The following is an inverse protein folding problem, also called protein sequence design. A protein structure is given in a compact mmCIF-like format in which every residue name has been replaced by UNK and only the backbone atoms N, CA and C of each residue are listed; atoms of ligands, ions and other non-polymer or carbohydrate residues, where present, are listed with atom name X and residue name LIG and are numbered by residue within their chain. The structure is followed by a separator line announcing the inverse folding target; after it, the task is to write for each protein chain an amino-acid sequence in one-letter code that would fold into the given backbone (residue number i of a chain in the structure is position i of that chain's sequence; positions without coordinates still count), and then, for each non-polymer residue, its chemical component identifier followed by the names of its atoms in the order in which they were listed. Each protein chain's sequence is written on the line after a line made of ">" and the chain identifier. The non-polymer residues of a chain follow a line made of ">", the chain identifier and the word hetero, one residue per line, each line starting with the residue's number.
data_IF_091004366303
#
_entry.id   IF_091004366303
#
_cell.length_a   1.000
_cell.length_b   1.000
_cell.length_c   1.000
_cell.angle_alpha   90.00
_cell.angle_beta   90.00
_cell.angle_gamma   90.00
#
_symmetry.space_group_name_H-M   'P 1'
#
loop_
_entity.id
_entity.type
_entity.pdbx_description
1 polymer ?
#
# COMPACT_ATOMS: atom_id res chain seq x y z
N UNK A 1 -0.76 -6.71 -12.57
CA UNK A 1 -1.23 -6.23 -13.50
C UNK A 1 0.39 -5.59 -13.74
N UNK A 2 1.32 -6.02 -14.88
CA UNK A 2 2.29 -5.48 -15.02
C UNK A 2 2.30 -4.04 -16.26
N UNK A 3 2.32 -3.02 -15.14
CA UNK A 3 2.72 -1.45 -15.85
C UNK A 3 4.11 -1.53 -16.14
N UNK A 4 4.58 -1.95 -17.44
CA UNK A 4 5.98 -1.39 -18.02
C UNK A 4 5.71 0.66 -18.30
N UNK A 5 6.46 0.74 -16.83
CA UNK A 5 5.85 2.24 -16.90
C UNK A 5 7.26 3.17 -16.93
N UNK A 6 8.19 3.59 -17.89
CA UNK A 6 8.74 4.80 -17.74
C UNK A 6 7.84 5.97 -17.01
N UNK A 7 8.23 6.44 -15.95
CA UNK A 7 8.10 7.88 -15.78
C UNK A 7 9.05 8.85 -17.04
N UNK A 8 8.54 9.18 -17.86
CA UNK A 8 9.19 9.99 -18.73
C UNK A 8 9.32 11.46 -18.03
N UNK A 9 8.78 11.76 -17.24
CA UNK A 9 8.41 13.28 -16.45
C UNK A 9 10.39 13.35 -15.88
N UNK A 10 11.00 14.10 -16.02
CA UNK A 10 12.35 14.16 -15.09
C UNK A 10 11.79 14.99 -14.25
N UNK A 11 10.70 16.09 -13.88
CA UNK A 11 10.65 16.71 -12.63
C UNK A 11 10.02 15.82 -11.66
N UNK A 12 9.61 14.76 -11.77
CA UNK A 12 9.31 14.12 -10.54
C UNK A 12 10.13 13.28 -9.87
N UNK A 13 11.40 13.04 -10.83
CA UNK A 13 12.83 12.51 -10.52
C UNK A 13 13.36 13.16 -10.05
N UNK A 14 13.35 14.41 -10.08
CA UNK A 14 14.15 15.99 -9.43
C UNK A 14 13.37 15.74 -7.92
N UNK A 15 11.69 15.86 -8.22
CA UNK A 15 11.63 15.85 -6.82
C UNK A 15 11.69 14.70 -5.14
N UNK A 16 11.64 13.60 -6.10
CA UNK A 16 11.93 12.41 -5.36
C UNK A 16 13.36 12.72 -4.87
N UNK A 17 14.69 12.60 -5.73
CA UNK A 17 15.79 12.30 -5.50
C UNK A 17 16.05 13.82 -4.31
N UNK A 18 15.48 14.96 -4.93
CA UNK A 18 16.16 15.58 -3.41
C UNK A 18 15.27 15.62 -1.99
N UNK A 19 14.23 14.56 -1.92
CA UNK A 19 13.90 14.14 -0.79
C UNK A 19 14.68 13.01 0.28
N UNK A 20 15.94 12.43 -0.77
CA UNK A 20 16.46 11.39 -0.53
C UNK A 20 17.84 12.16 0.82
N UNK A 21 18.16 11.39 1.65
CA UNK A 21 18.97 12.25 2.53
C UNK A 21 20.58 12.02 2.23
N UNK A 22 20.51 10.83 1.48
CA UNK A 22 22.07 10.00 1.38
C UNK A 22 22.02 9.22 -0.09
N UNK A 23 23.37 9.13 -0.49
CA UNK A 23 23.79 9.01 -1.68
C UNK A 23 22.90 7.83 -2.23
N UNK A 24 23.12 6.53 -1.20
CA UNK A 24 22.25 5.55 -1.67
C UNK A 24 20.62 5.57 -1.79
N UNK A 25 20.04 5.83 -1.31
CA UNK A 25 18.63 6.46 -1.57
C UNK A 25 18.59 7.16 -2.54
N UNK A 26 19.42 8.09 -3.08
CA UNK A 26 19.60 8.85 -4.43
C UNK A 26 19.68 7.79 -5.26
N UNK A 27 20.44 6.85 -5.53
CA UNK A 27 21.20 6.02 -6.31
C UNK A 27 19.82 5.00 -6.34
N UNK A 28 19.57 4.56 -5.63
CA UNK A 28 18.20 3.92 -5.69
C UNK A 28 17.03 3.84 -6.06
N UNK A 29 16.85 5.38 -6.00
CA UNK A 29 15.68 6.42 -6.45
C UNK A 29 16.21 6.45 -8.19
N UNK A 30 17.44 6.50 -8.67
CA UNK A 30 17.68 6.68 -10.18
C UNK A 30 17.23 5.59 -10.62
N UNK A 31 18.29 4.42 -10.21
CA UNK A 31 17.85 3.18 -10.61
C UNK A 31 16.67 2.44 -10.17
N UNK A 32 15.91 2.76 -9.79
CA UNK A 32 14.19 2.17 -9.45
C UNK A 32 13.77 3.01 -11.07
N UNK A 33 13.95 4.18 -11.07
CA UNK A 33 13.29 5.00 -11.97
C UNK A 33 13.24 4.49 -13.35
N UNK A 34 14.70 4.67 -13.99
CA UNK A 34 14.97 3.78 -15.09
C UNK A 34 14.35 2.46 -15.11
N UNK A 35 14.23 1.65 -13.74
CA UNK A 35 13.78 0.39 -14.18
C UNK A 35 12.36 -0.34 -14.73
N UNK A 36 12.59 -1.41 -14.99
CA UNK A 36 10.99 -1.90 -15.09
C UNK A 36 10.31 -2.48 -14.00
N UNK A 37 9.25 -1.77 -13.90
CA UNK A 37 8.28 -2.24 -13.11
C UNK A 37 7.41 -3.13 -13.03
N UNK A 38 7.30 -4.29 -12.73
CA UNK A 38 6.00 -5.57 -12.40
C UNK A 38 5.23 -5.45 -11.83
N UNK A 39 4.90 -4.33 -10.74
CA UNK A 39 3.85 -4.39 -10.09
C UNK A 39 3.56 -2.65 -9.78
N UNK A 40 2.75 -2.14 -9.38
CA UNK A 40 2.14 -0.94 -9.08
C UNK A 40 1.24 -0.35 -7.95
N UNK A 41 1.19 -1.34 -7.00
CA UNK A 41 0.24 -1.79 -5.69
C UNK A 41 0.63 -0.38 -4.86
N UNK A 42 1.80 -0.89 -4.55
CA UNK A 42 1.96 0.61 -3.42
C UNK A 42 1.84 2.15 -4.00
N UNK A 43 1.87 2.23 -5.28
CA UNK A 43 1.54 3.49 -5.86
C UNK A 43 0.23 3.66 -5.32
N UNK A 44 -0.54 2.67 -6.11
CA UNK A 44 -1.74 3.04 -6.39
C UNK A 44 -2.90 2.96 -4.80
N UNK A 45 -2.14 1.87 -3.81
CA UNK A 45 -2.85 1.83 -2.52
C UNK A 45 -2.85 3.38 -2.00
N UNK A 46 -1.45 4.00 -2.22
CA UNK A 46 -0.88 5.27 -1.07
C UNK A 46 -1.77 6.42 -1.98
N UNK A 47 -1.90 6.56 -3.36
CA UNK A 47 -2.56 7.51 -3.92
C UNK A 47 -4.08 7.19 -3.98
N UNK A 48 -4.47 6.35 -3.55
CA UNK A 48 -6.36 6.32 -2.42
C UNK A 48 -6.54 6.71 -1.38
N UNK A 49 -5.17 6.13 0.01
CA UNK A 49 -5.02 7.22 0.96
C UNK A 49 -4.93 8.78 1.01
N UNK A 50 -4.15 9.53 -0.30
CA UNK A 50 -4.01 10.59 0.03
C UNK A 50 -4.80 11.10 -0.89
N UNK A 51 -5.66 10.71 -1.80
CA UNK A 51 -6.82 11.12 -2.44
C UNK A 51 -8.50 10.96 -1.48
N UNK A 52 -8.37 9.94 -0.75
CA UNK A 52 -9.68 10.01 0.71
C UNK A 52 -9.51 11.03 1.67
N UNK A 53 -7.91 11.44 1.51
CA UNK A 53 -7.39 12.29 3.28
C UNK A 53 -7.35 13.68 2.21
N UNK A 54 -7.86 13.87 0.77
CA UNK A 54 -8.22 15.48 0.36
C UNK A 54 -6.20 16.01 0.32
N UNK A 55 -5.61 15.12 0.16
CA UNK A 55 -4.10 15.45 -0.32
C UNK A 55 -3.29 15.30 -1.99
N UNK A 56 -4.84 14.52 -2.52
CA UNK A 56 -4.96 14.57 -3.98
C UNK A 56 -6.58 15.14 -4.21
N UNK A 57 -6.33 16.33 -5.52
CA UNK A 57 -7.47 16.66 -6.00
C UNK A 57 -7.50 15.59 -7.26
N UNK A 58 -8.72 14.16 -7.28
CA UNK A 58 -8.55 14.27 -8.16
C UNK A 58 -9.49 14.47 -10.00
N UNK A 59 -9.78 16.04 -9.72
CA UNK A 59 -10.42 16.78 -10.76
C UNK A 59 -9.11 16.88 -11.63
N UNK A 60 -8.10 17.80 -10.86
CA UNK A 60 -7.27 17.80 -11.50
C UNK A 60 -6.14 17.03 -12.33
N UNK A 61 -6.69 15.56 -12.54
CA UNK A 61 -6.17 14.63 -12.51
C UNK A 61 -6.78 13.90 -13.84
N UNK A 62 -8.17 13.93 -13.88
CA UNK A 62 -8.86 13.54 -14.76
C UNK A 62 -10.82 14.91 -14.36
N UNK A 63 -11.11 15.40 -15.76
CA UNK A 63 -12.26 16.62 -15.28
C UNK A 63 -13.32 16.15 -14.52
N UNK A 64 -14.13 16.51 -13.90
CA UNK A 64 -15.22 15.93 -13.15
C UNK A 64 -14.76 14.33 -12.18
N UNK A 65 -13.82 13.90 -12.18
CA UNK A 65 -13.22 12.95 -11.10
C UNK A 65 -13.31 13.24 -9.75
N UNK A 66 -14.17 12.68 -8.84
CA UNK A 66 -14.03 12.73 -7.45
C UNK A 66 -13.93 11.78 -6.40
N UNK A 67 -13.72 10.62 -7.24
CA UNK A 67 -13.18 9.40 -6.54
C UNK A 67 -11.82 8.47 -7.64
N UNK A 68 -10.95 7.60 -6.78
CA UNK A 68 -10.43 6.93 -7.49
C UNK A 68 -10.93 5.90 -8.69
N UNK A 69 -12.33 5.70 -9.11
CA UNK A 69 -12.73 4.66 -9.72
C UNK A 69 -13.09 5.76 -11.02
N UNK A 70 -13.21 7.36 -10.49
CA UNK A 70 -13.95 8.15 -11.62
C UNK A 70 -12.70 8.66 -12.39
N UNK A 71 -11.17 8.15 -11.94
CA UNK A 71 -10.09 8.63 -12.65
C UNK A 71 -10.18 7.95 -13.67
N UNK A 72 -10.83 6.41 -14.29
CA UNK A 72 -10.31 6.51 -15.32
C UNK A 72 -9.37 4.97 -15.64
N UNK A 73 -8.59 4.41 -16.51
CA UNK A 73 -8.21 4.01 -16.98
C UNK A 73 -6.51 4.40 -16.78
N UNK A 74 -5.56 4.23 -15.88
CA UNK A 74 -3.78 4.73 -15.85
C UNK A 74 -3.08 4.27 -17.59
N UNK A 75 -3.70 3.22 -18.37
CA UNK A 75 -3.02 2.83 -19.57
C UNK A 75 -3.83 3.90 -20.51
N UNK A 76 -4.76 4.86 -20.21
CA UNK A 76 -5.25 6.11 -21.18
C UNK A 76 -4.75 6.98 -20.50
N UNK A 77 -4.55 7.45 -19.09
CA UNK A 77 -4.60 8.52 -18.62
C UNK A 77 -3.10 8.70 -17.76
N UNK A 78 -2.49 9.69 -18.57
CA UNK A 78 -0.91 9.76 -18.32
C UNK A 78 -0.51 10.54 -17.08
N UNK A 79 -1.56 11.35 -16.47
CA UNK A 79 -1.13 11.89 -15.35
C UNK A 79 -2.00 11.00 -14.34
N UNK A 80 -2.74 10.16 -14.76
CA UNK A 80 -2.94 8.94 -13.16
C UNK A 80 -1.59 8.31 -13.40
N UNK A 81 -1.52 7.76 -14.19
CA UNK A 81 -0.19 7.17 -14.40
C UNK A 81 1.02 7.63 -13.96
N UNK A 82 1.21 8.77 -14.40
CA UNK A 82 2.28 9.45 -13.31
C UNK A 82 2.30 9.61 -12.08
N UNK A 83 1.17 10.00 -11.40
CA UNK A 83 0.41 9.58 -9.85
C UNK A 83 1.02 8.66 -9.64
N UNK A 84 0.58 7.53 -9.87
CA UNK A 84 0.91 6.19 -9.38
C UNK A 84 2.29 6.16 -9.32
N UNK A 85 2.95 6.32 -10.20
CA UNK A 85 4.61 5.69 -10.40
C UNK A 85 5.10 6.75 -9.63
N UNK A 86 4.99 7.85 -9.18
CA UNK A 86 5.40 8.76 -8.33
C UNK A 86 5.29 8.14 -6.93
N UNK A 87 3.99 7.97 -6.50
CA UNK A 87 3.65 7.59 -5.02
C UNK A 87 4.44 5.78 -5.28
N UNK A 88 4.64 4.92 -6.17
CA UNK A 88 5.10 3.81 -6.02
C UNK A 88 6.58 4.21 -5.82
N UNK A 89 7.62 5.21 -6.62
CA UNK A 89 8.84 5.89 -6.34
C UNK A 89 8.96 5.92 -4.80
N UNK A 90 7.91 6.26 -3.76
CA UNK A 90 8.17 7.06 -2.56
C UNK A 90 8.39 6.00 -1.90
N UNK A 91 8.16 4.64 -1.95
CA UNK A 91 8.73 3.67 -0.96
C UNK A 91 10.42 3.46 -1.34
N UNK A 92 11.27 4.21 -2.02
CA UNK A 92 12.46 4.11 -2.40
C UNK A 92 13.34 5.19 -1.36
N UNK A 93 12.23 6.86 -1.12
CA UNK A 93 12.45 7.59 0.01
C UNK A 93 13.08 6.93 1.48
N UNK A 94 13.79 7.58 2.34
CA UNK A 94 14.13 7.23 3.66
C UNK A 94 12.77 7.32 4.68
N UNK A 95 11.93 8.43 4.56
CA UNK A 95 10.81 8.50 4.78
C UNK A 95 9.58 7.82 4.73
N UNK A 96 9.63 7.26 3.51
CA UNK A 96 8.61 6.34 2.81
C UNK A 96 9.16 4.56 3.12
N UNK A 97 10.09 4.57 3.63
CA UNK A 97 10.57 2.89 4.60
C UNK A 97 9.63 2.94 5.60
N UNK A 98 8.67 1.79 5.86
CA UNK A 98 7.60 1.95 7.11
C UNK A 98 8.78 2.22 8.62
N UNK A 99 8.26 2.54 9.15
CA UNK A 99 9.40 2.83 10.71
C UNK A 99 8.49 1.44 11.47
N UNK A 100 7.74 1.01 10.72
CA UNK A 100 7.53 -0.25 11.36
C UNK A 100 7.02 -1.35 11.18
N UNK A 101 7.70 -2.95 10.88
CA UNK A 101 7.42 -4.01 10.16
C UNK A 101 7.96 -4.85 11.11
N UNK A 102 7.72 -6.27 10.23
CA UNK A 102 8.68 -7.69 10.77
C UNK A 102 9.40 -7.56 9.27
N UNK A 103 10.47 -7.93 9.46
CA UNK A 103 10.98 -8.11 8.00
C UNK A 103 12.83 -9.11 8.17
N UNK A 104 12.76 -10.35 8.39
CA UNK A 104 13.44 -11.04 8.01
C UNK A 104 14.77 -10.71 6.98
N UNK A 105 14.48 -10.57 6.18
CA UNK A 105 15.05 -10.42 4.41
C UNK A 105 15.60 -8.83 3.93
N UNK A 106 14.83 -8.04 4.95
CA UNK A 106 14.98 -7.14 4.37
C UNK A 106 15.74 -5.99 5.62
N UNK A 107 16.04 -6.19 6.76
CA UNK A 107 16.87 -5.59 7.80
C UNK A 107 15.85 -4.70 8.17
N UNK A 108 14.22 -4.66 8.09
CA UNK A 108 13.67 -3.45 8.07
C UNK A 108 12.72 -3.20 9.16
N UNK A 109 12.90 -4.35 10.14
CA UNK A 109 11.86 -4.73 11.29
C UNK A 109 12.79 -5.77 12.31
N UNK A 110 12.51 -5.02 13.92
CA UNK A 110 13.41 -5.63 14.68
C UNK A 110 12.15 -6.89 15.50
N UNK A 111 10.59 -6.37 14.72
CA UNK A 111 9.45 -6.78 15.29
C UNK A 111 9.28 -8.44 15.32
N UNK A 112 8.51 -8.84 16.72
CA UNK A 112 7.93 -10.17 16.53
C UNK A 112 6.44 -9.94 15.77
N UNK A 113 5.56 -10.95 15.75
CA UNK A 113 4.12 -10.87 14.83
C UNK A 113 3.77 -10.20 16.05
N UNK A 114 3.49 -11.09 17.39
CA UNK A 114 2.40 -10.30 18.56
C UNK A 114 2.76 -8.59 18.12
N UNK A 115 3.87 -8.24 18.06
CA UNK A 115 4.07 -6.87 19.01
C UNK A 115 3.11 -6.24 17.70
N UNK A 116 3.62 -6.55 16.45
CA UNK A 116 3.28 -6.17 15.11
C UNK A 116 1.88 -6.02 14.92
N UNK A 117 1.17 -6.72 15.40
CA UNK A 117 -0.28 -7.46 15.07
C UNK A 117 -1.05 -6.10 16.44
N UNK A 118 -0.18 -5.91 17.39
CA UNK A 118 -1.10 -5.05 18.28
C UNK A 118 -1.21 -3.92 18.06
N UNK A 119 0.56 -3.19 17.30
CA UNK A 119 0.13 -2.11 16.90
C UNK A 119 -0.24 -1.95 15.60
N UNK A 120 -0.53 -2.81 14.91
CA UNK A 120 -1.80 -2.79 13.46
C UNK A 120 -3.04 -2.67 13.90
N UNK A 121 -3.16 -3.36 14.77
CA UNK A 121 -5.08 -3.29 15.16
C UNK A 121 -4.94 -2.15 16.14
N UNK A 122 -4.10 -1.48 16.68
CA UNK A 122 -3.92 -0.09 16.97
C UNK A 122 -4.27 1.06 16.31
N UNK A 123 -3.52 1.10 15.10
CA UNK A 123 -3.55 1.99 13.67
C UNK A 123 -4.95 1.55 13.14
N UNK A 124 -5.33 0.35 13.24
CA UNK A 124 -6.62 0.29 12.11
C UNK A 124 -7.98 1.10 12.74
N UNK A 125 -7.97 0.98 14.47
CA UNK A 125 -8.65 1.14 15.03
C UNK A 125 -8.47 2.64 15.17
N UNK A 126 -7.45 3.31 14.94
CA UNK A 126 -7.19 5.13 14.96
C UNK A 126 -7.86 5.45 13.33
N UNK A 127 -7.45 4.59 12.58
CA UNK A 127 -7.80 4.92 10.91
C UNK A 127 -9.03 4.89 11.01
N UNK A 128 -9.86 4.13 11.47
CA UNK A 128 -11.56 4.09 11.81
C UNK A 128 -11.92 5.36 12.36
N UNK A 129 -11.85 5.75 12.98
CA UNK A 129 -11.78 7.20 14.51
C UNK A 129 -12.20 7.95 13.76
N UNK A 130 -10.58 8.26 12.46
CA UNK A 130 -10.17 9.61 12.31
C UNK A 130 -10.59 9.67 10.43
N UNK A 131 -11.25 8.52 10.72
CA UNK A 131 -11.36 7.97 8.67
C UNK A 131 -10.28 8.19 7.99
N UNK A 132 -9.19 7.87 8.07
CA UNK A 132 -7.83 8.05 7.24
C UNK A 132 -7.71 6.49 6.75
N UNK A 133 -7.36 6.16 5.50
CA UNK A 133 -6.93 4.63 5.82
C UNK A 133 -5.74 4.75 5.85
N UNK A 134 -5.13 3.58 5.60
CA UNK A 134 -3.28 3.49 5.57
C UNK A 134 -3.13 2.72 4.46
N UNK A 135 -1.97 2.20 4.12
CA UNK A 135 -1.18 1.43 3.40
C UNK A 135 -0.90 0.07 4.32
N UNK A 136 -0.84 -0.83 3.88
CA UNK A 136 -0.66 -2.37 4.51
C UNK A 136 -0.10 -3.23 3.17
N UNK A 137 1.37 -3.60 3.85
CA UNK A 137 2.11 -4.12 2.76
C UNK A 137 3.31 -5.81 3.25
N UNK A 138 2.54 -6.72 2.61
CA UNK A 138 3.76 -7.54 2.61
C UNK A 138 4.02 -8.66 1.59
N UNK A 139 4.53 -9.85 1.98
CA UNK A 139 5.48 -10.64 0.86
C UNK A 139 4.43 -11.80 0.56
N UNK A 140 4.34 -12.11 -0.58
CA UNK A 140 3.54 -13.15 -1.21
C UNK A 140 4.44 -14.07 -1.86
N UNK A 141 4.74 -15.37 -2.16
CA UNK A 141 5.67 -15.81 -3.43
C UNK A 141 5.70 -15.25 -4.65
N UNK A 142 4.83 -14.59 -5.03
CA UNK A 142 4.79 -13.84 -6.19
C UNK A 142 5.76 -12.42 -6.15
N UNK A 143 5.81 -12.01 -5.02
CA UNK A 143 6.91 -10.81 -4.61
C UNK A 143 5.94 -9.74 -3.22
N UNK A 144 6.43 -8.74 -3.30
CA UNK A 144 5.56 -7.54 -2.70
C UNK A 144 4.33 -7.14 -3.07
N UNK A 145 2.95 -7.22 -1.89
CA UNK A 145 1.87 -6.41 -2.06
C UNK A 145 1.24 -5.77 -1.48
N UNK A 146 0.72 -4.71 -1.92
CA UNK A 146 0.42 -3.59 -0.76
C UNK A 146 -1.51 -3.08 -1.13
N UNK A 147 -1.74 -3.30 0.21
CA UNK A 147 -3.34 -2.76 -0.41
C UNK A 147 -4.08 -1.76 0.89
N UNK A 148 -4.79 -1.43 0.41
CA UNK A 148 -5.26 -0.47 1.36
C UNK A 148 -6.34 -0.71 2.71
N UNK A 149 -5.44 -0.42 4.16
CA UNK A 149 -6.52 -0.66 5.43
C UNK A 149 -7.55 0.46 5.58
N UNK A 150 -8.98 0.45 5.51
CA UNK A 150 -10.15 1.10 5.30
C UNK A 150 -11.45 0.87 6.75
N UNK A 151 -10.95 -0.22 7.13
CA UNK A 151 -12.18 -0.41 8.40
C UNK A 151 -11.42 -1.41 9.63
N UNK A 152 -12.08 -1.23 10.79
CA UNK A 152 -11.76 -2.22 11.90
C UNK A 152 -12.93 -2.62 12.60
N UNK A 153 -13.29 -3.60 13.21
CA UNK A 153 -14.36 -4.31 13.77
C UNK A 153 -13.86 -5.05 15.42
N UNK A 154 -14.13 -5.03 16.29
CA UNK A 154 -13.93 -5.87 17.03
C UNK A 154 -14.92 -6.64 17.80
N UNK A 155 -14.85 -8.04 17.41
CA UNK A 155 -15.78 -8.91 17.67
C UNK A 155 -16.42 -9.21 19.08
N UNK A 156 -17.63 -10.13 19.24
CA UNK A 156 -17.71 -10.01 20.77
C UNK A 156 -16.74 -11.14 21.33
N UNK A 157 -16.31 -12.32 20.37
CA UNK A 157 -15.65 -13.51 20.77
C UNK A 157 -14.10 -12.81 21.40
N UNK A 158 -13.58 -11.33 20.88
CA UNK A 158 -12.25 -10.57 21.22
C UNK A 158 -11.23 -10.51 20.28
N UNK A 159 -11.64 -11.38 18.97
CA UNK A 159 -10.65 -11.09 17.93
C UNK A 159 -10.91 -9.51 16.99
N UNK A 160 -10.42 -9.23 16.05
CA UNK A 160 -10.52 -8.35 15.83
C UNK A 160 -11.05 -8.17 13.90
N UNK A 161 -11.45 -7.50 13.55
CA UNK A 161 -11.60 -7.81 11.71
C UNK A 161 -11.41 -6.58 11.00
N UNK A 162 -10.06 -6.53 9.98
CA UNK A 162 -9.91 -5.35 9.54
C UNK A 162 -10.14 -5.64 8.30
N UNK A 163 -10.81 -4.24 7.98
CA UNK A 163 -11.53 -4.29 6.34
C UNK A 163 -10.59 -3.74 5.57
N UNK A 164 -9.75 -4.77 4.39
CA UNK A 164 -8.76 -4.07 3.56
C UNK A 164 -9.49 -3.85 1.98
N UNK A 165 -9.10 -2.90 1.53
CA UNK A 165 -9.11 -2.59 -0.09
C UNK A 165 -8.20 -3.53 -0.94
N UNK A 166 -8.14 -4.32 -1.96
CA UNK A 166 -7.02 -4.84 -2.59
C UNK A 166 -7.47 -4.66 -4.39
N UNK A 167 -6.76 -3.86 -4.68
CA UNK A 167 -7.38 -3.39 -6.04
C UNK A 167 -6.61 -4.55 -6.88
N UNK A 168 -6.13 -5.52 -6.91
CA UNK A 168 -6.07 -6.47 -7.51
C UNK A 168 -7.15 -8.18 -7.07
N UNK A 169 -7.54 -7.01 -6.53
CA UNK A 169 -8.94 -8.31 -6.05
C UNK A 169 -10.00 -8.28 -7.53
N UNK A 170 -9.89 -9.80 -8.33
CA UNK A 170 -11.00 -9.92 -8.93
C UNK A 170 -12.18 -10.29 -8.57
N UNK A 171 -13.31 -9.38 -8.62
CA UNK A 171 -14.78 -10.06 -8.76
C UNK A 171 -15.03 -9.32 -10.15
N UNK A 172 -15.95 -10.64 -10.96
CA UNK A 172 -16.76 -10.48 -12.06
C UNK A 172 -17.56 -9.29 -11.92
N UNK A 173 -16.69 -8.50 -13.01
CA UNK A 173 -17.42 -6.74 -13.04
C UNK A 173 -16.60 -5.87 -12.40
N UNK A 174 -15.68 -6.12 -11.60
CA UNK A 174 -15.20 -5.04 -11.05
C UNK A 174 -13.62 -5.04 -10.64
N UNK A 175 -12.77 -3.78 -10.99
CA UNK A 175 -11.66 -4.06 -10.49
C UNK A 175 -11.41 -3.76 -8.94
N UNK A 176 -10.26 -4.38 -7.98
CA UNK A 176 -10.42 -5.01 -6.75
C UNK A 176 -11.89 -5.09 -6.28
N UNK A 177 -11.28 -5.39 -4.42
CA UNK A 177 -12.40 -5.67 -3.90
C UNK A 177 -11.88 -5.39 -2.30
N UNK A 178 -12.83 -5.60 -1.35
CA UNK A 178 -12.96 -5.60 0.04
C UNK A 178 -12.80 -7.04 0.35
N UNK A 179 -11.93 -7.63 1.51
CA UNK A 179 -11.08 -8.50 1.94
C UNK A 179 -11.20 -8.33 3.91
N UNK A 180 -11.59 -9.50 4.42
CA UNK A 180 -11.06 -9.50 5.59
C UNK A 180 -9.94 -10.08 6.30
N UNK A 181 -9.36 -9.31 6.88
CA UNK A 181 -8.26 -9.49 7.70
C UNK A 181 -8.49 -9.83 8.87
N UNK A 182 -8.91 -11.42 9.54
CA UNK A 182 -8.77 -11.51 10.83
C UNK A 182 -7.91 -11.56 11.58
N UNK A 183 -7.35 -10.97 13.19
CA UNK A 183 -6.55 -11.26 13.61
C UNK A 183 -6.82 -11.62 15.52
N UNK A 184 -6.53 -12.92 15.74
CA UNK A 184 -6.69 -13.57 16.80
C UNK A 184 -6.47 -12.13 18.08
N UNK A 185 -7.05 -12.54 19.16
CA UNK A 185 -7.58 -11.52 20.70
C UNK A 185 -6.41 -12.25 21.23
N UNK A 186 -5.28 -13.17 20.99
CA UNK A 186 -3.99 -12.95 21.27
C UNK A 186 -2.97 -12.05 20.83
N UNK A 187 -3.20 -11.94 19.81
CA UNK A 187 -2.63 -11.47 18.49
C UNK A 187 -1.00 -12.02 17.80
N UNK A 188 -1.32 -13.56 18.41
CA UNK A 188 -0.45 -14.25 17.64
C UNK A 188 -0.65 -15.32 16.39
N UNK A 189 -1.75 -14.65 16.18
CA UNK A 189 -2.34 -15.09 14.02
C UNK A 189 -3.14 -14.39 13.57
N UNK A 190 -3.36 -14.21 12.35
CA UNK A 190 -4.03 -13.47 12.01
C UNK A 190 -4.21 -15.00 10.22
N UNK A 191 -5.46 -14.08 9.84
CA UNK A 191 -5.81 -14.90 8.40
C UNK A 191 -6.34 -13.74 7.53
N UNK A 192 -6.42 -14.41 6.03
CA UNK A 192 -7.70 -13.95 5.37
C UNK A 192 -8.79 -14.45 5.06
N UNK A 193 -10.28 -13.66 5.55
CA UNK A 193 -11.50 -14.67 5.88
C UNK A 193 -11.95 -14.74 4.16
N UNK A 194 -11.54 -14.11 3.33
CA UNK A 194 -12.71 -14.38 2.11
C UNK A 194 -11.64 -14.15 1.15
N UNK A 195 -10.67 -14.79 1.15
CA UNK A 195 -9.70 -14.80 0.33
C UNK A 195 -9.64 -16.17 -1.16
N UNK A 196 -9.79 -15.80 -2.30
CA UNK A 196 -9.97 -17.20 -2.70
C UNK A 196 -8.04 -17.56 -3.12
N UNK A 197 -7.68 -18.25 -1.97
CA UNK A 197 -6.27 -18.54 -1.47
C UNK A 197 -5.19 -17.87 -2.16
N UNK A 198 -5.51 -16.84 -2.68
CA UNK A 198 -4.25 -16.26 -3.07
C UNK A 198 -3.69 -15.43 -1.99
N UNK A 199 -4.11 -15.11 -0.44
CA UNK A 199 -3.45 -14.52 0.11
C UNK A 199 -3.21 -15.95 1.42
N UNK A 200 -3.26 -17.26 1.05
CA UNK A 200 -3.21 -18.15 2.25
C UNK A 200 -1.65 -18.34 2.61
N UNK A 201 -0.28 -17.72 1.51
CA UNK A 201 0.45 -18.30 2.03
C UNK A 201 1.21 -16.60 2.06
N UNK A 202 1.07 -16.08 2.55
CA UNK A 202 1.58 -14.49 3.34
C UNK A 202 2.35 -15.08 4.47
N UNK A 203 3.87 -14.39 3.77
CA UNK A 203 5.01 -14.74 4.25
C UNK A 203 5.07 -13.41 6.01
N UNK A 204 4.73 -14.51 7.00
CA UNK A 204 4.09 -13.95 8.33
C UNK A 204 5.66 -13.01 8.78
N UNK A 205 6.98 -13.31 7.91
CA UNK A 205 8.08 -12.95 8.33
C UNK A 205 7.98 -11.54 7.79
N UNK A 206 7.14 -11.30 6.64
CA UNK A 206 7.80 -9.67 6.17
C UNK A 206 6.29 -9.14 5.99
N UNK A 207 6.24 -8.62 7.20
CA UNK A 207 4.89 -7.39 6.93
C UNK A 207 5.34 -6.70 7.42
N UNK A 208 4.99 -5.31 6.45
CA UNK A 208 4.84 -3.88 7.27
C UNK A 208 3.61 -2.91 6.86
N UNK A 209 4.00 -1.59 7.15
CA UNK A 209 2.59 -1.11 7.27
C UNK A 209 3.57 1.00 7.24
N UNK A 210 3.23 1.38 6.09
CA UNK A 210 3.54 3.02 6.17
C UNK A 210 2.50 3.85 7.48
N UNK A 211 2.77 3.93 8.67
CA UNK A 211 2.54 4.97 9.61
C UNK A 211 2.85 5.78 9.25
N UNK A 212 1.54 6.94 9.12
CA UNK A 212 1.92 8.44 8.98
C UNK A 212 1.77 9.00 10.17
#
# INVERSE_FOLDING_TARGET
>A
IGMRAFISNPVYLNKLVKQCSDFQSKWRMITYFHGEHTGVCHGIALSMCYGNQGYIDFDDITSGAHDYWTLGSPYENSKMKDMILYYQMTQCLDSGRSTYGISKNSGWGNGDLETFLKKFVAEAQYAKRVKKPFVFSFMIPEGGHSVVVCGYKKNTDGNHEITIYDENSYHPGSYGGYLTMKVSSDFKSFHFADSNSRFDDVCVEDLWTNLN
#
